data_IF_666426158002
#
_entry.id   IF_666426158002
#
_cell.length_a   1.000
_cell.length_b   1.000
_cell.length_c   1.000
_cell.angle_alpha   90.00
_cell.angle_beta   90.00
_cell.angle_gamma   90.00
#
_symmetry.space_group_name_H-M   'P 1'
#
loop_
_entity.id
_entity.type
_entity.pdbx_description
1 polymer ?
#
# COMPACT_ATOMS: atom_id res chain seq x y z
N UNK A 1 17.59 8.56 -23.89
CA UNK A 1 16.96 9.56 -23.15
C UNK A 1 16.87 8.64 -22.15
N UNK A 2 17.37 9.05 -20.98
CA UNK A 2 16.87 8.34 -19.55
C UNK A 2 15.89 8.01 -19.35
N UNK A 3 15.27 7.11 -18.64
CA UNK A 3 13.93 6.98 -18.27
C UNK A 3 14.21 6.86 -16.58
N UNK A 4 14.36 8.59 -16.15
CA UNK A 4 14.16 8.72 -14.99
C UNK A 4 12.77 8.40 -14.37
N UNK A 5 11.88 8.05 -14.58
CA UNK A 5 10.65 7.38 -14.55
C UNK A 5 10.30 5.74 -14.05
N UNK A 6 11.77 5.17 -14.25
CA UNK A 6 11.40 3.37 -14.27
C UNK A 6 11.37 3.35 -12.54
N UNK A 7 10.29 2.64 -12.27
CA UNK A 7 9.93 2.49 -10.60
C UNK A 7 10.82 1.37 -10.41
N UNK A 8 11.72 0.22 -11.42
CA UNK A 8 12.42 -0.76 -11.42
C UNK A 8 13.64 -0.22 -10.89
N UNK A 9 13.77 0.67 -12.06
CA UNK A 9 15.25 1.24 -11.89
C UNK A 9 15.26 2.36 -10.22
N UNK A 10 14.80 2.63 -10.02
CA UNK A 10 14.32 3.70 -8.76
C UNK A 10 14.15 2.52 -7.19
N UNK A 11 13.96 1.39 -7.59
CA UNK A 11 14.15 0.30 -6.69
C UNK A 11 15.65 0.24 -6.50
N UNK A 12 16.18 -0.79 -7.75
CA UNK A 12 17.42 -1.37 -7.79
C UNK A 12 18.43 -0.28 -7.38
N UNK A 13 18.24 1.58 -7.77
CA UNK A 13 19.13 2.44 -7.61
C UNK A 13 19.10 2.67 -5.96
N UNK A 14 17.79 2.81 -5.24
CA UNK A 14 18.16 2.56 -3.63
C UNK A 14 18.47 1.62 -3.18
N UNK A 15 18.29 0.41 -3.44
CA UNK A 15 18.70 -0.83 -3.23
C UNK A 15 20.59 -0.92 -2.78
N UNK A 16 20.87 -0.45 -4.30
CA UNK A 16 22.28 -0.31 -4.76
C UNK A 16 23.48 0.81 -3.60
N UNK A 17 22.67 1.54 -3.62
CA UNK A 17 22.66 2.88 -3.01
C UNK A 17 23.01 2.50 -1.19
N UNK A 18 22.10 1.77 -0.68
CA UNK A 18 22.21 1.51 0.35
C UNK A 18 22.99 0.54 0.73
N UNK A 19 23.12 -0.89 0.13
CA UNK A 19 24.06 -1.40 -0.03
C UNK A 19 25.16 -1.05 0.19
N UNK A 20 26.23 -0.04 -1.01
CA UNK A 20 27.31 0.17 -1.14
C UNK A 20 27.44 1.70 -0.33
N UNK A 21 26.89 1.93 0.42
CA UNK A 21 26.81 3.28 1.62
C UNK A 21 27.01 4.17 0.62
N UNK A 22 26.52 4.34 -0.58
CA UNK A 22 26.36 5.44 -2.01
C UNK A 22 25.30 6.36 -1.95
N UNK A 23 25.60 7.68 -1.94
CA UNK A 23 24.07 9.05 -2.50
C UNK A 23 23.54 8.15 -3.70
N UNK A 24 22.61 7.83 -3.33
CA UNK A 24 21.06 7.58 -4.28
C UNK A 24 21.24 8.78 -5.12
N UNK A 25 21.60 8.73 -6.72
CA UNK A 25 21.57 9.70 -7.62
C UNK A 25 20.50 9.56 -8.94
N UNK A 26 19.80 8.43 -8.64
CA UNK A 26 18.20 8.12 -9.44
C UNK A 26 16.77 9.54 -8.90
N UNK A 27 16.87 9.95 -9.76
CA UNK A 27 16.06 11.24 -9.31
C UNK A 27 14.40 10.93 -9.28
N UNK A 28 14.20 9.86 -9.37
CA UNK A 28 12.88 9.57 -9.04
C UNK A 28 12.31 9.69 -7.54
N UNK A 29 12.91 8.85 -7.07
CA UNK A 29 12.65 8.72 -5.25
C UNK A 29 14.43 8.54 -4.59
N UNK A 30 14.82 9.46 -4.38
CA UNK A 30 16.18 9.31 -3.43
C UNK A 30 16.16 8.15 -2.21
N UNK A 31 15.01 9.15 -1.17
CA UNK A 31 15.23 8.77 0.08
C UNK A 31 13.67 8.14 0.37
N UNK A 32 13.22 6.97 -0.46
CA UNK A 32 11.76 6.57 -0.05
C UNK A 32 11.36 6.02 1.17
N UNK A 33 12.22 5.71 2.28
CA UNK A 33 11.87 5.50 3.92
C UNK A 33 11.23 6.76 3.99
N UNK A 34 11.75 8.32 3.71
CA UNK A 34 11.03 9.71 3.86
C UNK A 34 10.10 9.65 3.68
N UNK A 35 8.93 8.59 2.67
CA UNK A 35 7.83 8.94 2.06
C UNK A 35 6.89 8.47 2.71
N UNK A 36 7.19 7.25 3.70
CA UNK A 36 5.87 6.94 4.49
C UNK A 36 5.02 7.59 5.46
N UNK A 37 3.92 7.33 5.29
CA UNK A 37 2.92 8.00 6.13
C UNK A 37 2.09 7.11 6.81
N UNK A 38 1.93 7.17 8.27
CA UNK A 38 1.34 6.49 8.54
C UNK A 38 -0.14 6.82 9.34
N UNK A 39 -1.32 6.45 9.37
CA UNK A 39 -2.36 7.50 9.98
C UNK A 39 -3.08 6.81 10.89
N UNK A 40 -4.06 7.11 11.83
CA UNK A 40 -5.14 6.72 12.12
C UNK A 40 -6.43 6.60 11.34
N UNK A 41 -7.24 6.56 10.57
CA UNK A 41 -8.31 6.87 9.95
C UNK A 41 -9.27 7.09 10.53
N UNK A 42 -9.55 5.81 11.70
CA UNK A 42 -11.09 5.48 11.89
C UNK A 42 -10.57 6.86 12.98
N UNK A 43 -9.67 7.43 14.21
CA UNK A 43 -9.35 8.63 14.53
C UNK A 43 -9.80 9.69 13.90
N UNK A 44 -9.10 10.20 12.96
CA UNK A 44 -8.87 11.18 12.09
C UNK A 44 -10.05 11.82 11.22
N UNK A 45 -10.98 10.75 10.93
CA UNK A 45 -12.07 10.81 9.84
C UNK A 45 -13.37 10.65 10.95
N UNK A 46 -13.38 10.36 12.64
CA UNK A 46 -14.15 9.95 13.17
C UNK A 46 -15.56 8.93 12.53
N UNK A 47 -14.51 7.95 12.11
CA UNK A 47 -15.44 6.79 11.31
C UNK A 47 -16.09 5.78 12.52
N UNK A 48 -17.26 5.56 12.07
CA UNK A 48 -18.17 4.76 13.26
C UNK A 48 -17.51 3.57 13.08
N UNK A 49 -17.76 3.18 14.60
CA UNK A 49 -17.34 1.14 14.67
C UNK A 49 -18.02 0.11 13.74
N UNK A 50 -19.25 0.51 13.27
CA UNK A 50 -20.25 -0.27 12.54
C UNK A 50 -19.69 0.06 10.61
N UNK A 51 -18.82 0.83 10.99
CA UNK A 51 -17.92 1.01 9.36
C UNK A 51 -17.16 -0.15 9.00
N UNK A 52 -16.06 -0.37 9.49
CA UNK A 52 -15.56 -1.29 9.06
C UNK A 52 -15.98 -3.07 9.36
N UNK A 53 -16.76 -2.76 10.25
CA UNK A 53 -18.08 -4.45 10.25
C UNK A 53 -18.33 -4.43 8.88
N UNK A 54 -19.20 -3.42 8.32
CA UNK A 54 -20.30 -3.66 7.59
C UNK A 54 -19.17 -3.88 6.02
N UNK A 55 -17.71 -2.88 5.63
CA UNK A 55 -16.75 -3.66 4.80
C UNK A 55 -16.37 -4.55 4.82
N UNK A 56 -16.28 -4.88 6.00
CA UNK A 56 -15.53 -6.39 5.93
C UNK A 56 -16.28 -7.30 5.68
N UNK A 57 -18.13 -7.11 5.89
CA UNK A 57 -19.11 -8.06 5.90
C UNK A 57 -19.10 -8.44 4.45
N UNK A 58 -19.09 -7.12 3.60
CA UNK A 58 -18.95 -6.90 1.96
C UNK A 58 -17.41 -7.52 1.25
N UNK A 59 -16.57 -7.38 1.73
CA UNK A 59 -15.74 -7.71 1.29
C UNK A 59 -15.50 -9.47 1.42
N UNK A 60 -16.24 -10.12 2.46
CA UNK A 60 -16.24 -11.46 2.77
C UNK A 60 -17.15 -12.16 1.21
N UNK A 61 -17.92 -11.25 0.54
CA UNK A 61 -19.14 -12.49 -0.25
C UNK A 61 -17.97 -11.55 -1.69
N UNK A 62 -17.26 -11.25 -1.85
CA UNK A 62 -16.25 -11.38 -2.86
C UNK A 62 -15.09 -12.61 -3.17
N UNK A 63 -15.62 -12.65 -3.79
CA UNK A 63 -14.66 -14.22 -4.17
C UNK A 63 -12.88 -14.08 -3.87
N UNK A 64 -12.71 -15.14 -3.03
CA UNK A 64 -11.21 -15.32 -2.75
C UNK A 64 -10.37 -16.59 -2.74
N UNK A 65 -9.31 -16.78 -2.98
CA UNK A 65 -8.45 -17.47 -3.00
C UNK A 65 -7.43 -18.04 -1.98
N UNK A 66 -7.45 -19.06 -1.55
CA UNK A 66 -6.12 -19.75 -0.66
C UNK A 66 -5.00 -19.61 -1.54
N UNK A 67 -3.80 -19.10 -0.51
CA UNK A 67 -2.99 -18.58 -1.37
C UNK A 67 -2.46 -18.70 -2.72
N UNK A 68 -2.70 -17.53 -3.64
CA UNK A 68 -3.26 -17.85 -4.98
C UNK A 68 -1.92 -17.79 -5.76
N UNK A 69 -1.79 -18.61 -6.57
CA UNK A 69 -0.46 -18.76 -7.07
C UNK A 69 0.10 -17.61 -7.95
N UNK A 70 1.47 -17.60 -7.91
CA UNK A 70 1.80 -16.11 -8.56
C UNK A 70 1.91 -14.81 -7.27
N UNK A 71 1.04 -14.53 -6.36
CA UNK A 71 0.79 -14.07 -5.37
C UNK A 71 2.14 -14.21 -4.50
N UNK A 72 1.77 -12.89 -2.76
CA UNK A 72 2.81 -12.79 -2.03
C UNK A 72 2.29 -13.38 -0.87
N UNK A 73 0.79 -13.83 -0.80
CA UNK A 73 0.36 -13.68 -0.01
C UNK A 73 0.50 -15.60 0.78
N UNK A 74 0.62 -16.21 2.01
CA UNK A 74 0.18 -16.69 2.82
C UNK A 74 0.07 -16.96 3.79
N UNK A 75 -0.67 -18.35 3.93
CA UNK A 75 -1.59 -18.54 5.66
C UNK A 75 -2.20 -17.43 5.22
N UNK A 76 -3.00 -17.54 4.22
CA UNK A 76 -4.42 -17.10 4.07
C UNK A 76 -5.31 -16.69 2.83
N UNK A 77 -6.14 -15.83 2.92
CA UNK A 77 -7.07 -15.41 1.17
C UNK A 77 -6.50 -14.45 0.83
N UNK A 78 -6.94 -14.08 -0.51
CA UNK A 78 -6.46 -13.15 -1.09
C UNK A 78 -8.01 -13.19 -2.13
N UNK A 79 -8.63 -11.63 -2.44
CA UNK A 79 -9.88 -11.43 -3.34
C UNK A 79 -8.69 -11.82 -5.06
N UNK A 80 -9.81 -11.72 -5.56
CA UNK A 80 -8.95 -11.76 -7.04
C UNK A 80 -10.02 -10.08 -7.52
N UNK A 81 -9.21 -9.87 -8.87
CA UNK A 81 -9.69 -9.04 -9.36
C UNK A 81 -9.08 -7.49 -8.63
N UNK A 82 -9.67 -6.28 -9.59
CA UNK A 82 -9.91 -5.44 -8.53
C UNK A 82 -11.35 -4.85 -7.76
N UNK A 83 -10.75 -5.06 -6.23
CA UNK A 83 -11.80 -4.79 -5.17
C UNK A 83 -12.76 -3.62 -5.37
N UNK A 84 -12.26 -2.08 -6.30
CA UNK A 84 -12.74 -1.10 -6.51
C UNK A 84 -13.85 -1.42 -7.78
N UNK A 85 -13.45 -2.31 -8.61
CA UNK A 85 -15.01 -2.92 -9.81
C UNK A 85 -15.64 -2.92 -9.27
N UNK A 86 -15.99 -3.54 -7.36
CA UNK A 86 -17.57 -4.01 -6.91
C UNK A 86 -18.05 -2.46 -6.77
N UNK A 87 -19.54 -2.51 -6.84
CA UNK A 87 -20.38 -1.44 -6.54
C UNK A 87 -21.25 -1.66 -5.17
N UNK A 88 -20.61 -2.42 -4.51
CA UNK A 88 -21.12 -1.98 -3.21
C UNK A 88 -20.99 -0.90 -2.41
N UNK A 89 -22.05 -0.49 -1.94
CA UNK A 89 -21.57 1.19 -1.13
C UNK A 89 -20.49 1.33 -0.06
N UNK A 90 -20.26 0.52 0.65
CA UNK A 90 -19.11 0.30 1.60
C UNK A 90 -17.84 0.24 0.76
N UNK A 91 -17.62 -0.54 -0.35
CA UNK A 91 -16.40 -0.30 -1.08
C UNK A 91 -16.41 0.96 -1.68
N UNK A 92 -17.42 1.62 -2.49
CA UNK A 92 -17.65 3.04 -3.10
C UNK A 92 -17.12 4.16 -1.78
N UNK A 93 -17.73 3.87 -0.36
CA UNK A 93 -17.28 4.69 0.19
C UNK A 93 -15.71 4.85 0.51
N UNK A 94 -15.38 3.54 0.80
CA UNK A 94 -13.84 3.27 1.09
C UNK A 94 -13.10 3.96 -0.09
N UNK A 95 -13.48 3.61 -0.76
CA UNK A 95 -12.85 4.33 -2.28
C UNK A 95 -12.35 5.73 -2.12
N UNK A 96 -13.47 6.77 -1.76
CA UNK A 96 -13.59 7.71 -1.75
C UNK A 96 -12.38 8.25 -0.54
N UNK A 97 -12.87 7.43 0.56
CA UNK A 97 -11.28 7.73 1.68
C UNK A 97 -10.42 7.61 1.04
N UNK A 98 -10.25 6.57 0.35
CA UNK A 98 -8.48 6.72 0.31
C UNK A 98 -8.37 7.62 -0.95
N UNK A 99 -9.01 8.06 -1.79
CA UNK A 99 -8.83 8.81 -2.77
C UNK A 99 -8.50 10.02 -2.28
N UNK A 100 -9.27 10.46 -1.04
CA UNK A 100 -9.00 11.95 -0.24
C UNK A 100 -7.55 11.65 0.80
N UNK A 101 -7.43 10.39 0.94
CA UNK A 101 -6.09 10.20 2.01
C UNK A 101 -4.61 10.19 0.40
N UNK A 102 -4.74 10.10 -0.72
CA UNK A 102 -4.02 10.28 -1.73
C UNK A 102 -4.15 11.79 -2.22
N UNK A 103 -4.98 12.44 -1.80
CA UNK A 103 -4.40 13.68 -1.86
C UNK A 103 -3.44 14.54 -0.92
N UNK A 104 -4.46 14.23 0.71
CA UNK A 104 -3.85 14.82 1.52
C UNK A 104 -2.00 14.17 1.64
N UNK A 105 -1.92 13.12 0.70
CA UNK A 105 -0.15 12.27 1.18
C UNK A 105 0.37 13.84 0.31
N UNK A 106 -0.11 13.66 -1.38
CA UNK A 106 0.65 14.61 -1.94
C UNK A 106 0.85 16.08 -1.63
N UNK A 107 -0.32 16.68 -0.55
CA UNK A 107 -0.02 18.14 0.60
C UNK A 107 1.03 18.04 1.47
N UNK A 108 1.22 16.57 2.26
CA UNK A 108 2.02 16.60 3.19
C UNK A 108 3.54 16.63 2.65
N UNK A 109 3.48 16.01 1.21
CA UNK A 109 5.27 15.99 0.55
C UNK A 109 5.41 17.24 -0.31
N UNK A 110 4.33 18.18 -0.73
CA UNK A 110 4.16 19.21 -1.88
C UNK A 110 5.80 19.66 -1.90
N UNK A 111 6.27 20.02 -0.97
CA UNK A 111 7.55 20.95 -0.93
C UNK A 111 8.84 20.10 -1.03
N UNK A 112 8.98 18.64 -1.42
CA UNK A 112 9.61 17.85 -1.59
C UNK A 112 10.71 17.41 -3.43
N UNK A 113 11.46 17.63 -3.61
CA UNK A 113 12.28 17.83 -5.08
C UNK A 113 12.14 16.37 -5.51
N UNK A 114 11.78 15.31 -5.38
CA UNK A 114 12.05 14.61 -5.82
C UNK A 114 10.67 14.21 -6.95
N UNK A 115 11.53 13.38 -7.92
CA UNK A 115 10.22 13.45 -9.17
C UNK A 115 8.68 12.44 -8.67
N UNK A 116 9.39 12.08 -8.02
CA UNK A 116 8.34 11.23 -6.91
C UNK A 116 6.94 12.16 -6.85
N UNK A 117 7.17 12.99 -5.96
CA UNK A 117 6.15 14.18 -6.11
C UNK A 117 5.87 15.56 -7.15
N UNK A 118 6.80 16.06 -7.71
CA UNK A 118 7.05 16.59 -8.63
C UNK A 118 6.24 16.60 -9.84
N UNK A 119 6.51 15.07 -10.36
CA UNK A 119 6.16 14.75 -11.56
C UNK A 119 4.71 13.13 -10.89
N UNK A 120 3.88 14.00 -10.38
CA UNK A 120 2.89 13.15 -9.58
C UNK A 120 1.75 13.29 -10.66
N UNK A 121 0.88 11.75 -11.07
CA UNK A 121 0.10 11.85 -12.09
C UNK A 121 -0.50 12.55 -12.13
N UNK A 122 -1.54 13.11 -13.48
CA UNK A 122 -2.40 13.90 -13.48
C UNK A 122 -3.78 13.03 -13.41
N UNK A 123 -4.12 11.51 -13.89
CA UNK A 123 -4.96 11.06 -13.79
C UNK A 123 -4.46 9.64 -13.14
N UNK A 124 -5.05 9.33 -12.05
CA UNK A 124 -4.57 8.37 -11.24
C UNK A 124 -6.02 7.09 -11.22
N UNK A 125 -5.59 5.73 -11.02
CA UNK A 125 -6.79 4.59 -10.50
C UNK A 125 -6.00 4.13 -9.53
N UNK A 126 -7.08 3.55 -9.26
CA UNK A 126 -7.20 2.97 -7.80
C UNK A 126 -6.93 1.33 -8.18
N UNK A 127 -6.26 0.83 -7.78
CA UNK A 127 -6.50 -0.70 -7.74
C UNK A 127 -5.97 -1.04 -6.14
N UNK A 128 -6.88 -1.89 -5.90
CA UNK A 128 -6.92 -2.91 -4.24
C UNK A 128 -7.55 -4.29 -4.75
N UNK A 129 -7.22 -4.97 -3.49
CA UNK A 129 -7.21 -6.53 -3.19
C UNK A 129 -7.11 -6.53 -1.18
N UNK A 130 -8.29 -7.34 -0.94
CA UNK A 130 -8.23 -7.65 0.42
C UNK A 130 -7.33 -8.62 0.72
N UNK A 131 -6.69 -8.80 1.68
CA UNK A 131 -6.11 -10.24 2.38
C UNK A 131 -6.77 -10.35 3.70
N UNK A 132 -6.68 -11.49 3.90
CA UNK A 132 -7.25 -12.35 5.28
C UNK A 132 -6.03 -12.81 5.83
N UNK A 133 -5.08 -12.96 6.11
CA UNK A 133 -3.97 -13.71 7.04
C UNK A 133 -4.47 -14.54 7.96
N UNK A 134 -4.28 -15.58 8.26
CA UNK A 134 -4.16 -16.82 9.46
C UNK A 134 -2.89 -16.79 10.42
N UNK A 135 -3.06 -16.97 11.18
CA UNK A 135 -2.17 -18.04 12.25
C UNK A 135 -0.65 -17.89 11.32
N UNK A 136 0.13 -17.56 11.58
CA UNK A 136 1.37 -17.53 10.46
C UNK A 136 1.45 -17.20 9.60
N UNK A 137 -0.06 -16.37 9.10
CA UNK A 137 -0.40 -16.02 7.61
C UNK A 137 0.96 -14.50 7.39
N UNK A 138 1.24 -14.59 6.26
CA UNK A 138 2.15 -13.51 5.72
C UNK A 138 2.30 -13.17 4.76
N UNK A 139 3.08 -11.95 3.66
CA UNK A 139 2.90 -11.59 2.79
C UNK A 139 4.33 -11.59 2.53
N UNK A 140 5.08 -11.92 1.74
CA UNK A 140 6.05 -11.82 1.08
C UNK A 140 6.78 -10.78 0.36
N UNK A 141 8.03 -10.69 1.07
CA UNK A 141 9.10 -9.14 0.21
C UNK A 141 8.72 -9.20 -1.24
N UNK A 142 8.11 -7.99 -1.60
CA UNK A 142 7.75 -7.69 -2.60
C UNK A 142 7.92 -6.11 -3.03
N UNK A 143 7.23 -5.76 -3.80
CA UNK A 143 7.38 -4.24 -5.05
C UNK A 143 5.75 -4.10 -5.76
N UNK A 144 5.58 -3.15 -5.62
CA UNK A 144 4.36 -2.83 -6.65
C UNK A 144 5.13 -1.85 -7.48
N UNK A 145 5.52 -2.43 -8.86
CA UNK A 145 6.41 -1.72 -10.01
C UNK A 145 5.84 -0.93 -11.33
N UNK A 146 4.23 -1.51 -10.98
CA UNK A 146 3.31 -1.01 -11.56
C UNK A 146 2.40 0.76 -10.91
N UNK A 147 2.53 0.28 -9.52
CA UNK A 147 2.10 1.43 -8.77
C UNK A 147 2.78 2.69 -8.92
N UNK A 148 2.35 4.07 -8.47
CA UNK A 148 3.28 4.96 -8.35
C UNK A 148 3.06 5.00 -6.41
N UNK A 149 2.02 4.97 -6.05
CA UNK A 149 2.04 5.04 -4.65
C UNK A 149 1.24 3.90 -4.14
N UNK A 150 2.08 2.54 -3.15
CA UNK A 150 1.38 2.11 -2.52
C UNK A 150 1.41 1.99 -1.16
N UNK A 151 -0.35 1.52 -0.50
CA UNK A 151 -0.61 1.69 0.92
C UNK A 151 -1.10 0.29 1.13
N UNK A 152 -0.97 0.07 2.90
CA UNK A 152 -2.22 -0.74 3.51
C UNK A 152 -2.76 -0.25 4.37
N UNK A 153 -3.90 -0.80 4.41
CA UNK A 153 -5.03 -0.73 5.20
C UNK A 153 -5.50 -1.43 6.16
N UNK A 154 -5.45 -1.32 7.75
CA UNK A 154 -5.46 -2.58 8.87
C UNK A 154 -7.18 -2.24 8.89
N UNK A 155 -7.98 -3.13 8.42
CA UNK A 155 -9.46 -3.04 8.80
C UNK A 155 -9.76 -4.14 10.11
N UNK A 156 -8.77 -4.84 10.46
CA UNK A 156 -8.99 -5.72 11.32
C UNK A 156 -7.43 -6.35 12.30
N UNK A 157 -7.19 -6.07 13.35
CA UNK A 157 -6.16 -6.40 13.60
C UNK A 157 -6.31 -7.39 14.97
N UNK A 158 -6.01 -8.82 15.38
CA UNK A 158 -6.17 -9.53 16.30
C UNK A 158 -5.72 -8.69 17.59
N UNK A 159 -6.03 -9.37 18.89
CA UNK A 159 -4.96 -8.74 19.71
C UNK A 159 -3.89 -9.55 19.38
N UNK A 160 -2.32 -8.57 19.39
CA UNK A 160 -1.45 -9.04 19.47
C UNK A 160 -1.05 -9.88 20.52
N UNK A 161 -0.09 -10.78 20.34
CA UNK A 161 0.67 -11.79 21.47
C UNK A 161 2.45 -11.45 21.56
N UNK A 162 2.75 -10.21 20.33
CA UNK A 162 4.14 -10.09 20.59
C UNK A 162 3.91 -8.90 19.53
N UNK A 163 5.03 -8.30 20.01
CA UNK A 163 4.96 -6.62 19.45
C UNK A 163 5.05 -6.57 18.03
N UNK A 164 5.68 -7.09 17.34
CA UNK A 164 5.88 -7.47 15.67
C UNK A 164 4.39 -8.16 15.01
N UNK A 165 3.87 -8.81 15.63
CA UNK A 165 2.63 -9.78 15.22
C UNK A 165 1.88 -8.70 14.19
N UNK A 166 1.91 -9.00 12.80
CA UNK A 166 0.89 -8.24 12.21
C UNK A 166 1.25 -7.23 11.66
N UNK A 167 2.69 -6.46 11.38
CA UNK A 167 3.31 -5.34 11.35
C UNK A 167 3.66 -5.33 9.84
N UNK A 168 3.21 -4.58 9.09
CA UNK A 168 4.62 -4.36 7.64
C UNK A 168 5.70 -3.60 7.98
N UNK A 169 6.78 -4.32 7.43
CA UNK A 169 7.77 -3.91 7.46
C UNK A 169 8.41 -3.46 6.03
N UNK A 170 9.14 -2.01 6.07
CA UNK A 170 9.37 -1.55 5.21
C UNK A 170 11.25 -1.60 5.14
N UNK A 171 12.01 -2.05 4.20
CA UNK A 171 13.42 -2.27 3.78
C UNK A 171 13.80 -2.25 2.40
N UNK A 172 14.98 -1.45 2.26
CA UNK A 172 15.65 -1.27 0.79
C UNK A 172 16.53 -2.58 0.54
N UNK A 173 16.49 -3.61 1.70
CA UNK A 173 16.59 -4.89 1.29
C UNK A 173 15.26 -6.01 0.81
N UNK A 174 15.66 -6.22 -0.28
CA UNK A 174 14.75 -7.28 -1.32
C UNK A 174 14.88 -9.20 -0.29
#
# INVERSE_FOLDING_TARGET
KEDSFNLRVATIAAFVSKKENIKNVYPFCREPLNYILIKNLKKELKLPDQFCENLLKKINEIQSIWEPSSYTTKGGYQTMGNLFDNNYKEILELQKIIENQIINYREVYKEREDFFIKKWPKKTKLRGWHVKLFKQGHQKSHIHPSGWLSGVLYLKVPKLLNQNEGAIEFTLYG
#
